data_IF_592022326980
#
_entry.id   IF_592022326980
#
_cell.length_a   1.000
_cell.length_b   1.000
_cell.length_c   1.000
_cell.angle_alpha   90.00
_cell.angle_beta   90.00
_cell.angle_gamma   90.00
#
_symmetry.space_group_name_H-M   'P 1'
#
loop_
_entity.id
_entity.type
_entity.pdbx_description
1 polymer ?
#
# COMPACT_ATOMS: atom_id res chain seq x y z
N UNK A 1 -6.93 -26.45 -65.63
CA UNK A 1 -7.38 -25.26 -64.86
C UNK A 1 -7.54 -25.83 -63.57
N UNK A 2 -6.23 -25.48 -63.35
CA UNK A 2 -5.65 -25.97 -61.48
C UNK A 2 -6.05 -24.88 -60.60
N UNK A 3 -6.83 -25.66 -59.60
CA UNK A 3 -7.20 -25.09 -58.50
C UNK A 3 -5.99 -25.68 -57.06
N UNK A 4 -6.02 -23.88 -57.08
CA UNK A 4 -4.99 -23.71 -55.92
C UNK A 4 -5.71 -23.83 -54.49
N UNK A 5 -5.53 -24.45 -53.40
CA UNK A 5 -6.11 -24.53 -52.85
C UNK A 5 -5.43 -23.91 -51.39
N UNK A 6 -5.63 -22.77 -50.90
CA UNK A 6 -4.52 -22.01 -50.00
C UNK A 6 -5.26 -22.51 -48.15
N UNK A 7 -4.12 -23.17 -47.76
CA UNK A 7 -4.07 -23.74 -46.50
C UNK A 7 -3.88 -22.30 -45.58
N UNK A 8 -5.17 -22.35 -44.61
CA UNK A 8 -4.12 -20.89 -43.45
C UNK A 8 -4.11 -22.08 -42.64
N UNK A 9 -2.86 -21.91 -42.16
CA UNK A 9 -2.30 -22.68 -41.25
C UNK A 9 -2.67 -20.86 -39.81
N UNK A 10 -3.15 -21.61 -38.77
CA UNK A 10 -3.48 -20.92 -37.87
C UNK A 10 -2.08 -21.61 -36.48
N UNK A 11 -1.55 -20.14 -37.08
CA UNK A 11 -0.68 -20.05 -35.93
C UNK A 11 -1.28 -19.87 -34.50
N UNK A 12 -1.60 -20.95 -33.47
CA UNK A 12 -1.97 -21.12 -32.29
C UNK A 12 -0.79 -20.32 -31.62
N UNK A 13 -0.74 -18.75 -31.52
CA UNK A 13 0.83 -18.05 -30.44
C UNK A 13 0.21 -19.02 -29.08
N UNK A 14 1.17 -19.75 -28.41
CA UNK A 14 1.11 -20.03 -26.79
C UNK A 14 0.38 -18.49 -26.24
N UNK A 15 -0.67 -18.29 -25.52
CA UNK A 15 -0.56 -16.97 -24.85
C UNK A 15 0.36 -17.41 -23.60
N UNK A 16 1.58 -16.86 -23.41
CA UNK A 16 2.67 -17.07 -22.37
C UNK A 16 1.55 -16.25 -20.95
N UNK A 17 1.05 -17.29 -20.12
CA UNK A 17 0.40 -16.78 -19.13
C UNK A 17 0.88 -15.91 -18.20
N UNK A 18 0.32 -14.52 -18.12
CA UNK A 18 1.65 -13.60 -17.50
C UNK A 18 1.81 -14.29 -15.99
N UNK A 19 3.21 -13.94 -15.44
CA UNK A 19 3.69 -14.75 -14.28
C UNK A 19 2.73 -13.74 -13.21
N UNK A 20 2.34 -14.52 -12.07
CA UNK A 20 1.24 -13.85 -11.17
C UNK A 20 2.57 -12.83 -10.11
N UNK A 21 1.41 -11.74 -10.30
CA UNK A 21 2.06 -10.60 -8.97
C UNK A 21 2.61 -11.00 -7.94
N UNK A 22 3.99 -10.73 -7.62
CA UNK A 22 3.95 -10.85 -6.14
C UNK A 22 3.22 -10.07 -5.04
N UNK A 23 3.24 -11.24 -4.33
CA UNK A 23 1.83 -11.27 -3.27
C UNK A 23 3.11 -9.90 -1.54
N UNK A 24 3.03 -8.72 -2.00
CA UNK A 24 3.23 -7.80 -0.71
C UNK A 24 2.46 -7.70 0.04
N UNK A 25 2.46 -8.22 1.68
CA UNK A 25 1.56 -7.63 2.90
C UNK A 25 2.64 -6.78 3.89
N UNK A 26 1.80 -5.64 3.80
CA UNK A 26 2.38 -5.08 5.37
C UNK A 26 1.45 -5.67 6.49
N UNK A 27 1.93 -5.54 7.54
CA UNK A 27 1.90 -6.24 8.69
C UNK A 27 2.03 -5.20 9.99
N UNK A 28 0.90 -4.91 10.88
CA UNK A 28 1.42 -4.31 12.06
C UNK A 28 0.98 -5.23 12.88
N UNK A 29 1.61 -4.98 14.58
CA UNK A 29 2.09 -5.63 15.78
C UNK A 29 0.17 -5.74 16.32
N UNK A 30 -0.77 -6.24 15.73
CA UNK A 30 -1.60 -6.22 16.31
C UNK A 30 -2.19 -7.91 16.59
N UNK A 31 -3.37 -8.31 17.36
CA UNK A 31 -3.39 -9.84 17.39
C UNK A 31 -4.08 -9.95 16.13
N UNK A 32 -4.90 -9.54 15.04
CA UNK A 32 -5.60 -9.67 13.96
C UNK A 32 -4.41 -10.06 12.90
N UNK A 33 -3.28 -9.07 12.77
CA UNK A 33 -2.22 -9.35 11.64
C UNK A 33 -1.27 -10.05 12.28
N UNK A 34 -1.16 -10.61 13.48
CA UNK A 34 -0.22 -11.79 14.02
C UNK A 34 -0.57 -12.82 13.68
N UNK A 35 -1.92 -13.09 13.46
CA UNK A 35 -3.06 -14.31 13.57
C UNK A 35 -3.09 -14.56 11.95
N UNK A 36 -3.58 -13.82 11.22
CA UNK A 36 -3.05 -13.40 9.56
C UNK A 36 -2.25 -13.84 8.93
N UNK A 37 -0.88 -13.24 9.34
CA UNK A 37 0.05 -14.01 9.24
C UNK A 37 1.02 -15.15 9.02
N UNK A 38 0.22 -16.11 10.45
CA UNK A 38 0.79 -16.98 11.05
C UNK A 38 -0.08 -18.07 10.21
N UNK A 39 -1.37 -17.75 9.86
CA UNK A 39 -2.52 -18.97 9.01
C UNK A 39 -2.22 -18.84 7.46
N UNK A 40 -1.61 -17.86 7.18
CA UNK A 40 -1.16 -17.25 5.73
C UNK A 40 0.19 -17.52 5.07
N UNK A 41 1.20 -17.71 5.81
CA UNK A 41 2.74 -17.50 5.54
C UNK A 41 2.97 -18.01 4.43
N UNK A 42 2.51 -19.18 3.64
CA UNK A 42 2.43 -19.55 2.07
C UNK A 42 1.83 -19.34 1.08
N UNK A 43 1.03 -18.08 1.33
CA UNK A 43 0.66 -17.21 0.70
C UNK A 43 1.39 -15.55 0.07
N UNK A 44 2.24 -15.58 0.92
CA UNK A 44 3.27 -14.39 1.19
C UNK A 44 4.45 -13.86 0.42
N UNK A 45 4.70 -13.57 -0.33
CA UNK A 45 6.34 -13.31 -1.41
C UNK A 45 7.26 -12.74 -0.64
N UNK A 46 6.60 -11.60 -0.15
CA UNK A 46 7.46 -10.41 0.96
C UNK A 46 6.48 -9.81 1.64
N UNK A 47 6.84 -9.99 3.50
CA UNK A 47 6.59 -9.51 4.26
C UNK A 47 7.15 -8.12 4.30
N UNK A 48 6.63 -6.76 5.13
CA UNK A 48 6.51 -5.37 4.97
C UNK A 48 5.67 -5.39 6.30
N UNK A 49 7.10 -5.55 7.74
CA UNK A 49 6.30 -5.21 8.47
C UNK A 49 6.55 -3.46 9.29
N UNK A 50 6.02 -2.99 10.09
CA UNK A 50 5.92 -1.28 10.44
C UNK A 50 6.94 -1.32 11.41
N UNK A 51 8.13 -2.14 11.61
CA UNK A 51 9.40 -1.88 12.28
C UNK A 51 10.10 -0.42 12.93
N UNK A 52 10.23 0.17 11.75
CA UNK A 52 11.29 0.98 11.94
C UNK A 52 10.80 2.41 11.67
N UNK A 53 11.34 3.24 12.83
CA UNK A 53 11.37 4.81 11.88
C UNK A 53 12.94 5.64 12.53
N UNK A 54 13.04 6.86 12.10
CA UNK A 54 13.74 7.68 11.56
C UNK A 54 13.68 9.23 11.88
N UNK A 55 14.24 9.42 13.07
CA UNK A 55 13.96 11.02 13.48
C UNK A 55 15.08 12.07 12.75
N UNK A 56 14.88 12.99 13.00
CA UNK A 56 15.93 14.09 12.08
C UNK A 56 17.04 14.39 12.60
N UNK A 57 17.57 14.02 13.27
CA UNK A 57 19.00 13.53 14.03
C UNK A 57 19.75 12.06 13.38
N UNK A 58 18.69 11.51 12.20
CA UNK A 58 19.28 9.66 11.70
C UNK A 58 19.42 8.82 12.58
N UNK A 59 18.50 8.92 13.59
CA UNK A 59 18.47 8.25 14.68
C UNK A 59 17.50 7.24 14.49
N UNK A 60 17.91 5.69 13.99
CA UNK A 60 16.74 4.61 13.65
C UNK A 60 16.36 4.21 15.27
N UNK A 61 15.01 3.91 15.33
CA UNK A 61 14.43 3.83 16.40
C UNK A 61 13.55 2.47 15.92
N UNK A 62 13.25 1.22 16.94
CA UNK A 62 12.82 0.22 16.86
C UNK A 62 13.09 -1.37 16.87
N UNK A 63 12.47 -1.98 16.65
CA UNK A 63 13.00 -3.48 16.69
C UNK A 63 12.38 -4.57 15.80
N UNK A 64 12.72 -5.58 15.25
CA UNK A 64 11.68 -6.83 14.90
C UNK A 64 11.04 -7.80 15.75
N UNK A 65 9.94 -8.01 15.47
CA UNK A 65 9.12 -8.90 16.37
C UNK A 65 10.01 -10.31 16.26
N UNK A 66 10.44 -11.17 17.33
CA UNK A 66 11.48 -12.41 17.21
C UNK A 66 10.54 -13.01 16.51
N UNK A 67 8.85 -13.35 17.12
CA UNK A 67 8.27 -14.82 16.81
C UNK A 67 8.07 -14.36 15.17
N UNK A 68 7.93 -13.27 14.84
CA UNK A 68 7.77 -13.05 13.15
C UNK A 68 8.81 -13.13 12.09
N UNK A 69 9.84 -13.03 12.81
CA UNK A 69 11.79 -13.19 12.09
C UNK A 69 11.81 -14.69 12.04
N UNK A 70 11.32 -14.97 13.57
CA UNK A 70 11.37 -17.11 13.64
C UNK A 70 10.63 -17.92 12.31
N UNK A 71 8.98 -17.47 12.22
CA UNK A 71 8.52 -18.23 11.22
C UNK A 71 8.74 -17.65 10.35
N UNK A 72 9.38 -16.22 9.66
CA UNK A 72 9.73 -15.94 8.18
C UNK A 72 10.70 -16.94 7.73
N UNK A 73 11.85 -16.98 9.51
CA UNK A 73 13.26 -17.92 8.48
C UNK A 73 12.75 -19.24 8.59
N UNK A 74 11.45 -20.05 9.03
CA UNK A 74 11.38 -21.25 8.89
C UNK A 74 10.78 -21.79 7.55
N UNK A 75 10.07 -20.18 6.96
CA UNK A 75 9.62 -20.59 5.90
C UNK A 75 10.00 -19.68 4.22
N UNK A 76 11.05 -19.36 4.99
CA UNK A 76 12.11 -19.03 3.98
C UNK A 76 11.64 -17.29 3.29
N UNK A 77 10.88 -16.67 3.84
CA UNK A 77 9.67 -15.53 3.89
C UNK A 77 10.76 -14.50 3.92
N UNK A 78 10.96 -13.69 2.45
CA UNK A 78 11.98 -12.26 2.75
C UNK A 78 11.29 -11.69 3.55
N UNK A 79 11.87 -10.70 4.45
CA UNK A 79 11.17 -9.79 5.02
C UNK A 79 11.92 -8.32 4.76
N UNK A 80 10.82 -7.11 4.50
CA UNK A 80 11.75 -5.71 3.89
C UNK A 80 11.07 -4.85 5.01
N UNK A 81 11.30 -4.70 6.35
CA UNK A 81 10.19 -3.67 7.16
C UNK A 81 10.75 -2.53 6.78
N UNK A 82 9.27 -1.45 6.93
CA UNK A 82 9.63 -0.19 6.63
C UNK A 82 10.16 0.88 7.43
N UNK A 83 10.61 1.73 7.11
CA UNK A 83 11.16 2.75 7.52
C UNK A 83 10.20 4.39 7.69
N UNK A 84 9.78 4.36 8.69
CA UNK A 84 8.87 6.03 8.45
C UNK A 84 9.30 7.10 9.09
N UNK A 85 8.89 7.98 8.78
CA UNK A 85 9.72 9.50 9.86
C UNK A 85 9.01 9.31 11.93
N UNK A 86 9.06 9.50 12.76
CA UNK A 86 8.89 9.61 13.80
C UNK A 86 8.74 11.37 14.46
N UNK A 87 9.40 12.58 13.76
CA UNK A 87 9.30 13.49 14.35
C UNK A 87 8.55 14.27 13.09
N UNK A 88 7.36 13.69 12.41
CA UNK A 88 6.76 14.35 11.37
C UNK A 88 7.25 15.02 10.73
N UNK A 89 6.80 15.93 9.74
CA UNK A 89 7.23 16.68 8.44
C UNK A 89 8.37 17.64 8.88
N UNK A 90 8.23 18.36 10.05
CA UNK A 90 9.74 19.46 10.65
C UNK A 90 10.83 18.77 10.61
N UNK A 91 10.82 16.80 10.99
CA UNK A 91 12.00 16.08 11.62
C UNK A 91 12.46 16.03 10.63
N UNK A 92 11.53 14.68 9.37
CA UNK A 92 12.12 14.77 8.54
C UNK A 92 12.86 15.92 7.44
N UNK A 93 12.47 17.27 7.10
CA UNK A 93 13.06 18.20 6.68
C UNK A 93 14.05 18.56 7.19
N UNK A 94 14.72 18.03 8.57
CA UNK A 94 15.72 18.40 9.24
C UNK A 94 16.95 17.24 8.57
N UNK A 95 16.50 15.97 8.50
CA UNK A 95 17.32 15.14 8.04
C UNK A 95 17.65 14.58 6.61
N UNK A 96 16.21 15.57 5.63
CA UNK A 96 17.01 15.82 4.24
C UNK A 96 17.94 16.56 3.82
N UNK A 97 18.01 17.27 5.13
CA UNK A 97 19.55 18.84 5.12
C UNK A 97 20.63 18.24 5.64
N UNK A 98 20.79 17.12 6.56
CA UNK A 98 21.86 16.95 6.89
C UNK A 98 22.03 15.51 6.59
N UNK A 99 23.59 15.77 5.83
CA UNK A 99 23.85 14.49 5.48
C UNK A 99 24.75 13.72 6.06
N UNK A 100 25.18 14.41 7.14
CA UNK A 100 25.90 13.60 8.55
C UNK A 100 24.72 12.61 8.96
N UNK A 101 23.76 13.06 9.54
CA UNK A 101 22.22 12.55 10.08
C UNK A 101 22.06 11.48 8.57
N UNK A 102 21.77 11.37 7.35
CA UNK A 102 21.93 10.23 6.61
C UNK A 102 22.45 9.08 6.92
N UNK A 103 23.73 9.32 6.22
CA UNK A 103 24.89 8.65 7.06
C UNK A 103 24.75 7.54 7.97
N UNK A 104 24.17 8.60 9.16
CA UNK A 104 23.76 7.47 10.42
C UNK A 104 23.05 6.33 10.38
N UNK A 105 21.73 7.05 10.35
CA UNK A 105 20.63 6.28 9.55
C UNK A 105 21.14 5.58 8.55
N UNK A 106 21.61 5.29 7.45
CA UNK A 106 22.32 4.35 7.05
C UNK A 106 22.74 3.27 7.68
N UNK A 107 23.75 3.73 8.36
CA UNK A 107 24.84 2.95 8.84
C UNK A 107 24.11 1.55 9.84
N UNK A 108 22.91 2.94 10.45
CA UNK A 108 21.83 1.61 11.37
C UNK A 108 20.99 0.73 10.49
N UNK A 109 20.53 1.52 9.82
CA UNK A 109 20.12 0.10 8.64
C UNK A 109 20.96 -0.96 7.89
N UNK A 110 22.50 -1.12 7.94
CA UNK A 110 22.71 -1.87 7.20
C UNK A 110 23.02 -2.48 8.53
N UNK A 111 23.47 -2.20 9.88
CA UNK A 111 23.54 -2.84 10.52
C UNK A 111 22.64 -4.07 11.32
N UNK A 112 21.27 -3.51 10.83
CA UNK A 112 20.00 -4.15 11.59
C UNK A 112 19.70 -4.86 10.17
N UNK A 113 19.87 -4.86 8.75
CA UNK A 113 19.96 -5.53 7.66
C UNK A 113 20.64 -7.10 8.02
N UNK A 114 21.95 -6.86 8.40
CA UNK A 114 23.25 -8.14 8.39
C UNK A 114 22.66 -8.75 9.82
N UNK A 115 22.32 -8.37 10.81
CA UNK A 115 21.85 -8.58 11.87
C UNK A 115 20.73 -9.57 11.87
N UNK A 116 19.33 -8.88 11.20
CA UNK A 116 18.56 -9.77 11.23
C UNK A 116 18.27 -10.65 9.66
N UNK A 117 18.85 -9.99 8.85
CA UNK A 117 18.60 -10.95 7.12
C UNK A 117 17.58 -10.44 6.47
N UNK A 118 17.60 -8.94 6.68
CA UNK A 118 16.34 -8.47 5.60
C UNK A 118 17.12 -8.36 4.64
N UNK A 119 15.57 -8.57 3.65
CA UNK A 119 16.10 -8.10 2.33
C UNK A 119 16.66 -7.09 1.69
N UNK A 120 15.87 -6.00 2.78
CA UNK A 120 16.35 -4.60 2.31
C UNK A 120 15.34 -3.76 3.26
N UNK A 121 14.66 -2.57 2.52
CA UNK A 121 13.67 -1.51 3.73
C UNK A 121 12.96 -1.24 2.38
N UNK A 122 11.91 -0.80 2.90
CA UNK A 122 10.36 -0.17 2.30
C UNK A 122 10.20 1.35 2.91
N UNK A 123 10.96 2.22 2.36
CA UNK A 123 10.50 3.79 2.78
C UNK A 123 9.21 4.12 2.89
N UNK A 124 8.77 4.63 3.69
CA UNK A 124 7.03 5.01 4.04
C UNK A 124 7.15 6.44 4.75
N UNK A 125 7.53 7.38 3.67
CA UNK A 125 7.24 8.63 4.21
C UNK A 125 6.17 9.52 3.73
N UNK A 126 4.90 9.92 4.56
CA UNK A 126 4.23 10.75 4.13
C UNK A 126 3.99 12.07 4.74
N UNK A 127 3.01 12.59 4.00
CA UNK A 127 2.51 13.87 4.85
C UNK A 127 3.84 15.17 4.74
N UNK A 128 4.85 15.40 3.92
CA UNK A 128 5.96 15.73 3.32
C UNK A 128 5.73 17.13 2.15
N UNK A 129 6.52 18.05 2.74
CA UNK A 129 5.84 19.30 1.84
C UNK A 129 6.59 19.56 0.48
N UNK A 130 6.02 19.60 -0.80
CA UNK A 130 6.48 19.18 -1.90
C UNK A 130 7.60 20.12 -2.54
N UNK A 131 8.16 21.40 -1.66
CA UNK A 131 9.27 21.81 -1.89
C UNK A 131 10.45 20.72 -1.18
N UNK A 132 10.27 19.88 -0.80
CA UNK A 132 11.46 18.87 -0.29
C UNK A 132 11.60 18.05 -1.30
N UNK A 133 10.85 17.91 -2.32
CA UNK A 133 10.74 16.91 -3.20
C UNK A 133 12.07 16.20 -4.28
N UNK A 134 13.19 17.36 -4.34
CA UNK A 134 14.30 17.14 -4.63
C UNK A 134 15.48 16.67 -3.64
N UNK A 135 15.46 17.01 -2.62
CA UNK A 135 15.93 17.13 -1.46
C UNK A 135 15.66 15.63 -1.03
N UNK A 136 14.20 15.15 -0.67
CA UNK A 136 14.15 13.22 -0.64
C UNK A 136 14.42 12.62 -2.00
N UNK A 137 14.41 13.23 -2.92
CA UNK A 137 14.83 12.28 -4.18
C UNK A 137 16.39 11.82 -3.93
N UNK A 138 17.23 12.85 -3.64
CA UNK A 138 18.56 12.44 -3.36
C UNK A 138 18.89 11.85 -2.38
N UNK A 139 18.09 11.92 -1.27
CA UNK A 139 18.08 11.30 -0.28
C UNK A 139 17.90 9.72 -0.06
N UNK A 140 16.28 9.54 -0.98
CA UNK A 140 16.37 8.27 -1.23
C UNK A 140 17.72 7.33 -1.82
N UNK A 141 17.56 8.31 -3.14
CA UNK A 141 19.05 7.95 -3.90
C UNK A 141 20.28 7.28 -3.68
N UNK A 142 20.78 8.13 -2.72
CA UNK A 142 21.88 7.80 -1.30
C UNK A 142 21.59 7.04 -0.54
N UNK A 143 20.36 6.29 0.08
CA UNK A 143 19.95 5.31 0.93
C UNK A 143 19.72 3.81 -0.23
N UNK A 144 19.13 3.93 -1.16
CA UNK A 144 19.62 3.21 -2.64
C UNK A 144 21.00 2.47 -2.68
N UNK A 145 21.32 3.43 -3.16
CA UNK A 145 23.30 3.29 -3.28
C UNK A 145 23.34 2.62 -2.14
N UNK A 146 23.80 3.34 -0.90
CA UNK A 146 24.20 2.89 -0.12
C UNK A 146 23.76 1.15 0.65
N UNK A 147 22.42 0.46 0.58
CA UNK A 147 22.12 -0.57 0.07
C UNK A 147 22.28 -1.37 -0.31
N UNK A 148 22.40 -1.01 -1.77
CA UNK A 148 22.47 -1.64 -3.27
C UNK A 148 24.09 -1.97 -2.88
N UNK A 149 24.73 -1.54 -2.99
CA UNK A 149 26.73 -0.95 -2.73
C UNK A 149 26.69 -2.65 -1.20
N UNK A 150 25.89 -2.77 -0.24
CA UNK A 150 25.66 -3.96 0.46
C UNK A 150 25.49 -5.27 0.67
N UNK A 151 24.55 -5.13 -0.76
CA UNK A 151 24.05 -6.50 -1.28
C UNK A 151 22.28 -6.16 -1.08
N UNK A 152 21.76 -5.00 -0.29
CA UNK A 152 20.69 -4.91 0.38
C UNK A 152 19.74 -4.46 -0.98
N UNK A 153 18.16 -4.69 -0.67
CA UNK A 153 17.40 -3.38 -1.93
C UNK A 153 16.33 -2.58 -0.73
N UNK A 154 16.06 -1.04 -1.57
CA UNK A 154 15.11 -0.24 -1.15
C UNK A 154 14.30 -0.41 -1.84
N UNK A 155 13.14 -0.43 -0.98
CA UNK A 155 11.67 0.12 -2.37
C UNK A 155 11.09 1.61 -1.08
N UNK A 156 9.85 1.70 -2.15
CA UNK A 156 9.34 3.01 -1.54
C UNK A 156 7.75 2.90 -1.95
N UNK A 157 6.94 3.39 -0.53
CA UNK A 157 6.01 3.94 -0.78
C UNK A 157 5.49 5.08 -1.26
N UNK A 158 3.97 5.52 -1.95
CA UNK A 158 3.95 6.58 -2.46
C UNK A 158 2.63 6.93 -2.57
N UNK A 159 1.86 8.00 -2.24
CA UNK A 159 0.26 8.36 -2.41
C UNK A 159 0.56 8.73 -3.73
N UNK A 160 -0.54 8.35 -4.44
CA UNK A 160 -1.17 8.15 -5.46
C UNK A 160 -1.05 9.72 -6.03
N UNK A 161 -0.82 9.99 -7.54
CA UNK A 161 -0.54 11.09 -7.93
C UNK A 161 -0.98 11.02 -9.40
N UNK A 162 -2.40 11.88 -9.37
CA UNK A 162 -2.88 12.20 -11.02
C UNK A 162 -4.01 13.22 -10.81
N UNK A 163 -4.03 14.10 -11.79
CA UNK A 163 -2.65 14.52 -12.82
C UNK A 163 -1.22 15.03 -11.90
N UNK A 164 -0.58 14.99 -12.24
CA UNK A 164 1.09 15.50 -11.36
C UNK A 164 1.06 16.85 -10.87
N UNK A 165 -0.02 17.35 -10.95
CA UNK A 165 -0.10 18.76 -10.39
C UNK A 165 -1.28 19.47 -9.49
N UNK A 166 -1.27 20.83 -9.00
CA UNK A 166 -2.01 20.96 -8.08
C UNK A 166 -3.18 21.42 -8.42
N UNK A 167 -3.86 20.74 -8.19
CA UNK A 167 -5.16 21.22 -8.66
C UNK A 167 -5.92 22.63 -8.13
N UNK A 168 -6.92 23.06 -8.88
CA UNK A 168 -7.56 24.65 -8.56
C UNK A 168 -7.91 24.65 -7.43
N UNK A 169 -8.92 23.59 -6.61
CA UNK A 169 -9.63 24.04 -5.40
C UNK A 169 -8.73 23.89 -3.93
N UNK A 170 -8.37 24.23 -2.86
CA UNK A 170 -8.43 24.75 -1.56
C UNK A 170 -7.45 23.50 -1.03
N UNK A 171 -8.57 21.80 -1.18
CA UNK A 171 -8.08 20.88 -0.55
C UNK A 171 -7.04 20.32 -1.68
N UNK A 172 -7.38 20.35 -3.14
CA UNK A 172 -6.28 19.81 -4.29
C UNK A 172 -4.76 20.63 -3.90
N UNK A 173 -4.84 22.03 -3.79
CA UNK A 173 -3.76 22.26 -3.74
C UNK A 173 -2.92 21.44 -2.69
N UNK A 174 -3.72 21.87 -0.94
CA UNK A 174 -2.87 21.08 0.02
C UNK A 174 -2.84 19.66 0.13
N UNK A 175 -3.48 18.99 -0.64
CA UNK A 175 -3.12 17.54 -1.04
C UNK A 175 -1.74 17.70 -2.15
N UNK A 176 -1.50 18.59 -2.89
CA UNK A 176 -0.56 18.53 -3.55
C UNK A 176 0.61 18.93 -2.44
N UNK A 177 0.69 20.38 -1.75
CA UNK A 177 1.53 21.03 -1.11
C UNK A 177 2.35 19.79 0.21
N UNK A 178 1.72 19.16 0.80
CA UNK A 178 1.78 17.85 1.82
C UNK A 178 1.78 16.69 1.83
N UNK A 179 1.42 15.90 0.41
CA UNK A 179 1.17 14.78 0.28
C UNK A 179 1.72 14.34 -0.96
N UNK A 180 1.56 14.82 -1.85
CA UNK A 180 1.52 14.15 -3.05
C UNK A 180 2.49 14.96 -3.98
N UNK A 181 3.06 15.64 -4.18
CA UNK A 181 4.16 16.71 -5.01
C UNK A 181 5.46 16.61 -4.93
N UNK A 182 5.88 16.08 -3.19
CA UNK A 182 6.58 14.82 -3.03
C UNK A 182 7.56 14.27 -3.56
N UNK A 183 6.60 13.60 -4.41
CA UNK A 183 7.30 12.12 -5.11
C UNK A 183 7.68 12.69 -6.52
N UNK A 184 8.97 12.72 -6.76
CA UNK A 184 9.92 12.56 -8.18
C UNK A 184 9.36 10.90 -8.80
N UNK A 185 8.48 10.77 -9.22
CA UNK A 185 7.84 9.26 -9.55
C UNK A 185 9.18 8.91 -10.54
N UNK A 186 9.82 9.57 -11.50
CA UNK A 186 10.70 9.13 -12.09
C UNK A 186 11.98 8.88 -11.21
N UNK A 187 12.61 9.83 -10.79
CA UNK A 187 13.65 9.96 -10.15
C UNK A 187 13.65 8.59 -9.29
N UNK A 188 12.54 8.72 -8.29
CA UNK A 188 12.11 7.23 -7.56
C UNK A 188 12.03 5.89 -8.28
N UNK A 189 11.75 5.57 -9.46
CA UNK A 189 11.15 4.27 -10.07
C UNK A 189 12.82 3.98 -10.45
N UNK A 190 13.89 5.22 -10.89
CA UNK A 190 15.29 5.23 -11.04
C UNK A 190 16.17 4.61 -10.21
N UNK A 191 15.93 4.84 -9.20
CA UNK A 191 16.60 4.32 -8.27
C UNK A 191 16.26 3.10 -6.91
N UNK A 192 15.18 2.86 -7.08
CA UNK A 192 14.28 1.95 -6.28
C UNK A 192 14.06 0.53 -6.61
N UNK A 193 14.00 -0.13 -6.04
CA UNK A 193 14.21 -1.92 -6.56
C UNK A 193 12.37 -2.40 -7.33
N UNK A 194 11.46 -1.35 -6.03
CA UNK A 194 10.03 -1.28 -6.53
C UNK A 194 9.59 -0.04 -5.96
N UNK A 195 8.50 -0.07 -6.89
CA UNK A 195 7.57 1.04 -6.10
C UNK A 195 6.61 0.96 -5.24
N UNK A 196 5.82 1.11 -4.28
CA UNK A 196 4.74 0.54 -4.10
C UNK A 196 3.45 1.87 -4.02
N UNK A 197 2.75 2.08 -5.41
CA UNK A 197 1.33 2.72 -5.64
C UNK A 197 0.44 2.54 -4.11
N UNK A 198 0.42 3.39 -3.51
CA UNK A 198 -0.57 3.42 -2.64
C UNK A 198 -2.16 4.00 -3.09
N UNK A 199 -2.82 2.73 -3.74
CA UNK A 199 -4.05 2.86 -4.88
C UNK A 199 -5.46 3.05 -3.93
N UNK A 200 -4.84 3.52 -2.33
CA UNK A 200 -6.34 3.09 -1.33
C UNK A 200 -6.60 4.69 -0.52
N UNK A 201 -7.24 4.79 -0.05
CA UNK A 201 -7.65 6.40 1.26
C UNK A 201 -8.00 7.54 -0.08
N UNK A 202 -9.01 7.12 -1.07
CA UNK A 202 -9.82 8.14 -2.07
C UNK A 202 -10.83 8.32 -1.18
N UNK A 203 -11.84 8.12 -0.79
CA UNK A 203 -12.81 8.39 0.80
C UNK A 203 -11.89 7.87 1.86
N UNK A 204 -11.82 8.87 2.94
CA UNK A 204 -11.26 8.31 4.44
C UNK A 204 -12.01 9.08 5.35
N UNK A 205 -11.80 8.58 6.50
CA UNK A 205 -12.34 9.75 7.89
C UNK A 205 -12.49 11.06 7.80
N UNK A 206 -12.04 11.46 6.54
CA UNK A 206 -12.06 13.48 6.75
C UNK A 206 -12.86 13.61 5.49
N UNK A 207 -13.36 12.55 4.26
CA UNK A 207 -14.11 12.83 3.59
C UNK A 207 -15.43 12.64 3.91
N UNK A 208 -16.50 12.50 2.62
CA UNK A 208 -17.93 11.85 2.38
C UNK A 208 -17.53 10.38 2.47
N UNK A 209 -18.27 9.60 2.75
CA UNK A 209 -18.83 8.19 1.98
C UNK A 209 -18.30 8.08 0.76
N UNK A 210 -17.43 7.14 0.37
CA UNK A 210 -16.94 6.67 -0.95
C UNK A 210 -16.29 5.52 -0.89
N UNK A 211 -15.91 5.04 -1.99
CA UNK A 211 -14.84 4.02 -2.35
C UNK A 211 -13.34 4.08 -1.56
N UNK A 212 -13.09 2.96 -0.70
CA UNK A 212 -11.62 3.14 -0.18
C UNK A 212 -10.74 3.34 -1.48
N UNK A 213 -11.04 2.33 -2.93
CA UNK A 213 -10.09 2.33 -3.71
C UNK A 213 -10.81 2.59 -5.38
N UNK A 214 -12.13 3.48 -5.18
CA UNK A 214 -12.60 3.41 -6.71
C UNK A 214 -11.94 2.74 -8.12
N UNK A 215 -12.73 1.94 -8.62
CA UNK A 215 -12.04 1.57 -10.01
C UNK A 215 -11.42 2.40 -11.00
N UNK A 216 -12.06 3.69 -11.21
CA UNK A 216 -11.44 4.36 -12.59
C UNK A 216 -10.61 5.29 -12.06
N UNK A 217 -10.55 5.52 -10.60
CA UNK A 217 -9.71 6.27 -9.72
C UNK A 217 -8.62 5.62 -9.83
N UNK A 218 -8.10 4.30 -9.39
CA UNK A 218 -7.20 3.54 -9.74
C UNK A 218 -6.49 3.55 -10.29
N UNK A 219 -7.47 3.27 -12.05
CA UNK A 219 -7.00 3.23 -13.21
C UNK A 219 -6.24 4.40 -13.52
N UNK A 220 -6.96 5.58 -13.59
CA UNK A 220 -6.34 6.92 -13.51
C UNK A 220 -4.63 6.92 -12.76
N UNK A 221 -4.54 6.75 -11.89
CA UNK A 221 -3.61 6.86 -11.03
C UNK A 221 -2.10 5.43 -10.89
N UNK A 222 -2.82 4.61 -11.62
CA UNK A 222 -1.64 3.38 -11.97
C UNK A 222 -1.53 3.84 -13.63
N UNK A 223 -2.15 4.15 -14.48
CA UNK A 223 -1.60 4.25 -15.76
C UNK A 223 -0.56 5.94 -15.47
N UNK A 224 -0.79 7.03 -14.89
CA UNK A 224 -0.04 7.79 -14.70
C UNK A 224 1.46 7.70 -14.04
N UNK A 225 1.52 6.66 -12.87
CA UNK A 225 2.52 6.37 -12.50
C UNK A 225 3.19 5.27 -13.78
N UNK A 226 2.48 4.72 -14.76
CA UNK A 226 3.26 3.67 -15.46
C UNK A 226 3.86 4.52 -16.81
N UNK A 227 3.68 6.02 -16.65
CA UNK A 227 4.56 7.07 -17.59
C UNK A 227 5.82 7.28 -17.04
N UNK A 228 6.17 6.91 -15.35
CA UNK A 228 7.85 7.25 -15.38
C UNK A 228 8.36 5.82 -14.51
N UNK A 229 7.30 5.05 -13.94
CA UNK A 229 7.54 3.77 -13.47
C UNK A 229 7.44 2.54 -14.59
N UNK A 230 9.00 2.00 -14.83
CA UNK A 230 8.20 0.17 -15.19
C UNK A 230 7.55 -0.37 -15.11
N UNK A 231 7.05 -1.34 -15.38
CA UNK A 231 6.03 -2.18 -14.87
C UNK A 231 6.01 -3.16 -14.03
N UNK A 232 7.37 -3.40 -14.03
CA UNK A 232 8.57 -4.30 -13.66
C UNK A 232 9.26 -3.91 -11.89
N UNK A 233 8.92 -2.42 -12.10
CA UNK A 233 9.03 -1.93 -10.77
C UNK A 233 7.82 -1.52 -10.33
N UNK A 234 6.65 -1.97 -10.62
CA UNK A 234 5.62 -0.80 -9.92
C UNK A 234 4.92 -1.83 -9.62
N UNK A 235 4.23 -2.14 -7.54
CA UNK A 235 3.48 -2.75 -6.96
C UNK A 235 2.36 -1.91 -6.91
N UNK A 236 1.11 -2.30 -7.33
CA UNK A 236 -0.50 -1.99 -6.87
C UNK A 236 -0.95 -2.09 -5.77
N UNK A 237 -1.32 -0.94 -5.18
CA UNK A 237 -2.05 -0.88 -3.55
C UNK A 237 -3.32 -1.43 -3.79
N UNK A 238 -3.39 -2.20 -2.82
CA UNK A 238 -4.62 -2.92 -2.49
C UNK A 238 -4.94 -3.22 -1.37
N UNK A 239 -6.19 -2.33 -0.73
CA UNK A 239 -6.82 -2.15 0.58
C UNK A 239 -7.51 -3.45 1.28
N UNK A 240 -7.48 -3.63 2.08
CA UNK A 240 -7.77 -4.86 2.94
C UNK A 240 -9.09 -4.35 4.21
N UNK A 241 -8.79 -3.11 4.45
CA UNK A 241 -10.00 -2.63 5.17
C UNK A 241 -11.06 -1.94 4.55
N UNK A 242 -12.14 -1.09 5.35
CA UNK A 242 -13.31 -0.42 5.02
C UNK A 242 -12.84 0.97 5.68
N UNK A 243 -14.35 1.62 5.45
CA UNK A 243 -14.16 2.90 6.55
C UNK A 243 -15.84 2.82 6.90
N UNK A 244 -16.16 2.89 7.94
CA UNK A 244 -17.65 3.22 8.69
C UNK A 244 -17.56 4.32 9.09
N UNK A 245 -18.56 4.98 7.83
CA UNK A 245 -19.15 6.42 8.60
C UNK A 245 -20.40 6.80 9.34
N UNK A 246 -20.56 7.20 9.87
CA UNK A 246 -21.14 7.49 11.29
C UNK A 246 -21.36 9.07 11.62
N UNK A 247 -22.92 8.96 12.10
CA UNK A 247 -23.86 10.33 12.27
C UNK A 247 -22.97 10.63 13.68
N UNK A 248 -22.67 11.77 14.19
CA UNK A 248 -21.89 12.36 15.21
C UNK A 248 -20.73 11.95 15.86
N UNK A 249 -20.50 12.27 17.16
CA UNK A 249 -19.27 11.54 17.76
C UNK A 249 -18.78 10.46 18.25
N UNK A 250 -18.39 9.32 17.87
CA UNK A 250 -18.25 8.07 17.90
C UNK A 250 -17.35 7.71 19.35
N UNK A 251 -16.76 8.77 19.95
CA UNK A 251 -16.63 8.40 21.65
C UNK A 251 -17.89 8.94 21.91
N UNK A 252 -18.62 8.05 22.94
CA UNK A 252 -19.27 8.03 23.69
C UNK A 252 -18.94 8.84 24.79
N UNK A 253 -19.85 10.25 25.58
CA UNK A 253 -19.48 10.66 26.40
C UNK A 253 -18.25 11.84 26.48
N UNK A 254 -17.58 11.83 25.50
CA UNK A 254 -16.85 12.95 24.89
C UNK A 254 -17.76 14.19 24.77
N UNK A 255 -16.94 15.22 25.42
CA UNK A 255 -17.26 16.50 25.30
C UNK A 255 -16.69 17.32 23.81
N UNK A 256 -15.59 16.72 23.40
CA UNK A 256 -14.66 17.44 22.44
C UNK A 256 -15.43 17.37 21.20
N UNK A 257 -15.57 17.80 19.91
CA UNK A 257 -15.92 17.94 18.49
C UNK A 257 -14.96 16.81 18.57
N UNK A 258 -15.16 15.85 17.62
CA UNK A 258 -14.45 15.06 16.74
C UNK A 258 -14.67 15.76 15.51
N UNK A 259 -13.20 15.77 14.68
CA UNK A 259 -13.29 16.21 13.37
C UNK A 259 -13.69 14.85 12.38
N UNK A 260 -13.65 13.88 12.77
CA UNK A 260 -13.48 12.59 12.17
C UNK A 260 -14.81 12.36 11.74
N UNK A 261 -15.11 11.72 10.63
CA UNK A 261 -16.66 11.70 10.27
C UNK A 261 -16.55 10.16 10.20
N UNK A 262 -15.49 9.30 10.20
CA UNK A 262 -15.43 7.53 9.60
C UNK A 262 -14.77 7.24 10.55
N UNK A 263 -14.49 5.64 10.88
CA UNK A 263 -13.38 5.03 11.47
C UNK A 263 -13.23 3.91 10.43
N UNK A 264 -11.82 2.87 10.89
CA UNK A 264 -11.58 2.26 10.03
C UNK A 264 -12.48 0.97 10.34
N UNK A 265 -12.60 -0.04 9.70
CA UNK A 265 -13.25 -1.40 9.75
C UNK A 265 -12.81 -2.58 9.31
N UNK A 266 -12.44 -3.64 9.52
CA UNK A 266 -12.26 -4.79 9.38
C UNK A 266 -13.35 -5.52 8.74
N UNK A 267 -13.05 -6.40 7.90
CA UNK A 267 -14.38 -7.36 7.35
C UNK A 267 -14.72 -8.35 7.74
N UNK A 268 -14.08 -8.98 9.24
CA UNK A 268 -14.49 -9.49 10.68
C UNK A 268 -15.84 -8.93 11.52
N UNK A 269 -15.58 -7.33 11.37
CA UNK A 269 -16.49 -6.68 12.05
C UNK A 269 -17.30 -5.89 11.21
N UNK A 270 -17.10 -5.65 9.75
CA UNK A 270 -18.34 -5.03 8.75
C UNK A 270 -19.52 -6.27 8.91
N UNK A 271 -19.31 -7.37 8.27
CA UNK A 271 -20.22 -8.30 7.82
C UNK A 271 -21.13 -8.51 9.85
N UNK A 272 -20.99 -8.82 10.27
CA UNK A 272 -21.55 -8.45 11.58
C UNK A 272 -22.43 -7.36 11.53
N UNK A 273 -21.87 -6.17 11.43
CA UNK A 273 -22.39 -5.01 11.57
C UNK A 273 -23.46 -4.98 10.51
N UNK A 274 -23.46 -5.15 9.44
CA UNK A 274 -24.52 -5.35 8.17
C UNK A 274 -25.58 -6.30 8.62
N UNK A 275 -25.36 -7.57 9.42
CA UNK A 275 -26.02 -8.43 10.20
C UNK A 275 -26.97 -7.71 11.19
N UNK A 276 -26.62 -6.77 12.43
CA UNK A 276 -27.19 -6.56 12.95
C UNK A 276 -27.87 -5.76 12.85
N UNK A 277 -27.63 -4.99 12.25
CA UNK A 277 -28.94 -3.87 11.51
C UNK A 277 -29.73 -3.96 10.89
N UNK A 278 -29.57 -5.34 9.47
CA UNK A 278 -30.56 -5.87 9.14
C UNK A 278 -30.13 -5.51 7.53
N UNK A 279 -29.18 -4.86 7.06
CA UNK A 279 -28.14 -3.88 5.88
C UNK A 279 -27.86 -4.90 5.11
N UNK A 280 -28.52 -4.40 3.28
CA UNK A 280 -28.24 -5.52 2.79
C UNK A 280 -26.67 -4.73 2.17
N UNK A 281 -25.84 -5.71 1.79
CA UNK A 281 -24.60 -5.65 1.29
C UNK A 281 -24.62 -5.55 0.00
N UNK A 282 -24.19 -4.34 -0.40
CA UNK A 282 -24.73 -4.17 -1.99
C UNK A 282 -23.19 -4.41 -2.92
N UNK A 283 -23.37 -4.16 -3.89
CA UNK A 283 -21.95 -4.07 -4.98
C UNK A 283 -21.98 -2.28 -5.80
N UNK A 284 -21.10 -2.13 -5.83
CA UNK A 284 -21.06 -0.46 -6.75
C UNK A 284 -20.39 -1.84 -7.63
N UNK A 285 -20.74 -1.37 -8.85
CA UNK A 285 -20.47 -1.92 -10.23
C UNK A 285 -19.06 -1.12 -11.06
N UNK A 286 -19.59 0.52 -10.75
CA UNK A 286 -18.70 1.52 -11.06
C UNK A 286 -17.34 1.52 -10.25
N UNK A 287 -17.43 1.58 -9.14
CA UNK A 287 -16.21 1.61 -8.28
C UNK A 287 -15.58 0.04 -7.85
N UNK A 288 -16.05 -0.96 -8.15
CA UNK A 288 -15.86 -2.20 -8.17
C UNK A 288 -15.53 -2.73 -6.42
N UNK A 289 -16.31 -1.83 -5.64
CA UNK A 289 -16.18 -2.51 -4.39
C UNK A 289 -17.79 -2.69 -3.34
N UNK A 290 -17.92 -3.09 -2.39
CA UNK A 290 -19.17 -3.38 -1.69
C UNK A 290 -19.49 -2.50 -0.79
N UNK A 291 -20.66 -2.34 -0.70
CA UNK A 291 -21.12 -1.34 -0.06
C UNK A 291 -22.40 -1.55 0.60
N UNK A 292 -22.57 -0.94 2.49
CA UNK A 292 -23.65 -1.22 2.54
C UNK A 292 -23.99 0.14 3.68
N UNK A 293 -25.45 0.67 4.01
CA UNK A 293 -25.99 1.56 4.90
C UNK A 293 -26.77 0.97 5.76
N UNK A 294 -27.09 2.11 7.15
CA UNK A 294 -28.14 1.33 7.79
C UNK A 294 -28.79 2.92 8.23
N UNK A 295 -29.95 2.79 9.75
CA UNK A 295 -29.74 3.83 10.38
C UNK A 295 -29.71 3.19 11.49
N UNK A 296 -28.97 3.91 12.69
CA UNK A 296 -28.78 4.22 13.99
C UNK A 296 -29.53 5.56 14.50
N UNK A 297 -30.78 5.46 15.19
CA UNK A 297 -31.09 6.73 16.03
C UNK A 297 -31.66 7.77 15.26
N UNK A 298 -32.10 7.00 13.78
CA UNK A 298 -32.46 7.74 12.94
C UNK A 298 -31.60 8.53 11.82
N UNK A 299 -30.61 8.47 12.21
CA UNK A 299 -29.56 9.05 11.29
C UNK A 299 -28.69 7.83 10.26
N UNK A 300 -28.77 8.47 9.12
CA UNK A 300 -27.88 7.18 8.34
C UNK A 300 -26.40 7.22 8.26
N UNK A 301 -26.23 5.81 8.97
CA UNK A 301 -24.42 5.31 8.62
C UNK A 301 -24.34 4.80 7.37
N UNK A 302 -22.77 4.64 6.61
CA UNK A 302 -22.05 4.04 5.61
C UNK A 302 -21.03 3.31 5.70
N UNK A 303 -21.46 2.08 5.11
CA UNK A 303 -20.07 1.00 5.18
C UNK A 303 -19.49 1.00 3.60
N UNK A 304 -17.87 1.32 3.54
CA UNK A 304 -17.53 0.87 2.24
C UNK A 304 -16.33 -0.02 2.40
N UNK A 305 -16.35 -1.55 2.43
CA UNK A 305 -15.56 -2.19 2.80
C UNK A 305 -15.38 -3.27 0.91
N UNK A 306 -13.70 -3.20 0.73
CA UNK A 306 -13.61 -3.95 -0.05
C UNK A 306 -13.04 -5.14 0.15
N UNK A 307 -14.58 -6.19 -0.48
CA UNK A 307 -14.51 -7.98 -0.05
C UNK A 307 -13.80 -8.53 -1.02
N UNK A 308 -13.63 -9.65 -1.34
CA UNK A 308 -12.70 -10.46 -1.81
C UNK A 308 -13.25 -10.83 -3.07
N UNK A 309 -14.16 -10.41 -3.76
CA UNK A 309 -14.48 -9.54 -4.96
C UNK A 309 -13.72 -8.80 -5.50
N UNK A 310 -13.70 -7.18 -4.52
CA UNK A 310 -12.72 -6.15 -5.11
C UNK A 310 -11.49 -6.63 -5.21
N UNK A 311 -10.91 -7.35 -4.19
CA UNK A 311 -9.50 -7.84 -4.40
C UNK A 311 -9.03 -8.79 -5.46
N UNK A 312 -9.85 -9.43 -5.90
CA UNK A 312 -9.83 -10.03 -7.22
C UNK A 312 -9.60 -9.15 -8.66
N UNK A 313 -10.28 -8.52 -8.19
CA UNK A 313 -10.36 -7.39 -9.97
C UNK A 313 -9.23 -6.57 -9.53
N UNK A 314 -8.42 -6.12 -8.41
CA UNK A 314 -7.25 -5.29 -8.62
C UNK A 314 -6.41 -6.52 -8.51
N UNK A 315 -5.94 -7.81 -8.31
CA UNK A 315 -5.40 -8.40 -8.57
C UNK A 315 -5.31 -9.21 -9.47
N UNK A 316 -6.21 -9.44 -10.80
CA UNK A 316 -6.39 -9.05 -12.26
C UNK A 316 -5.84 -8.38 -12.79
N UNK A 317 -6.26 -6.88 -12.38
CA UNK A 317 -5.69 -5.87 -12.86
C UNK A 317 -4.00 -5.78 -13.19
N UNK A 318 -3.19 -6.34 -11.73
CA UNK A 318 -1.93 -6.22 -11.25
C UNK A 318 -1.50 -7.20 -12.41
N UNK A 319 -2.55 -8.63 -12.59
CA UNK A 319 -1.49 -9.16 -13.57
C UNK A 319 -1.61 -8.93 -15.17
N UNK A 320 -2.94 -8.85 -15.16
CA UNK A 320 -2.84 -7.93 -16.81
C UNK A 320 -2.23 -7.12 -17.41
N UNK A 321 -1.64 -6.38 -16.36
CA UNK A 321 -1.00 -4.84 -16.38
C UNK A 321 0.91 -5.70 -16.21
N UNK A 322 0.77 -6.86 -16.31
CA UNK A 322 2.00 -7.10 -16.00
C UNK A 322 2.85 -6.63 -15.03
N UNK A 323 2.53 -6.21 -13.81
CA UNK A 323 3.39 -5.20 -12.91
C UNK A 323 4.06 -6.78 -12.22
N UNK A 324 4.65 -5.74 -11.05
CA UNK A 324 5.86 -6.53 -10.00
C UNK A 324 5.59 -7.36 -9.49
N UNK A 325 4.40 -6.72 -8.52
CA UNK A 325 3.46 -7.30 -7.60
C UNK A 325 2.22 -6.11 -7.54
N UNK A 326 1.43 -6.80 -6.06
CA UNK A 326 0.60 -5.73 -5.69
C UNK A 326 1.42 -5.64 -4.10
N UNK A 327 0.62 -4.44 -3.19
CA UNK A 327 1.02 -4.36 -2.03
C UNK A 327 -0.54 -3.92 -1.06
N UNK A 328 -0.66 -5.10 -0.25
CA UNK A 328 -1.95 -4.64 0.60
C UNK A 328 -1.48 -4.47 2.23
N UNK A 329 -2.48 -3.28 2.35
CA UNK A 329 -3.04 -2.58 3.83
C UNK A 329 -4.26 -3.02 4.35
N UNK A 330 -4.12 -3.57 5.39
CA UNK A 330 -2.65 -4.54 6.18
C UNK A 330 -3.50 -5.47 6.30
N UNK A 331 -2.51 -7.16 6.59
CA UNK A 331 -3.06 -7.98 7.37
C UNK A 331 -3.88 -8.02 8.41
N UNK A 332 -4.67 -9.03 8.55
CA UNK A 332 -5.73 -9.21 9.34
C UNK A 332 -7.14 -8.27 9.44
N UNK A 333 -7.19 -7.31 8.48
CA UNK A 333 -8.12 -6.33 8.06
C UNK A 333 -8.99 -7.05 6.68
N UNK A 334 -8.25 -8.22 6.07
CA UNK A 334 -9.12 -8.96 4.98
C UNK A 334 -10.17 -9.35 5.44
N UNK A 335 -11.16 -9.48 3.99
CA UNK A 335 -12.31 -10.65 3.97
C UNK A 335 -11.00 -12.06 3.72
N UNK A 336 -11.25 -12.96 4.57
CA UNK A 336 -10.48 -14.59 4.33
C UNK A 336 -10.67 -14.78 2.98
N UNK A 337 -11.60 -14.72 2.33
CA UNK A 337 -11.90 -15.43 0.83
C UNK A 337 -11.03 -14.91 -0.20
N UNK A 338 -9.78 -13.88 0.08
CA UNK A 338 -9.14 -13.53 -0.87
C UNK A 338 -7.67 -14.57 -0.52
N UNK A 339 -7.18 -15.24 0.20
CA UNK A 339 -7.09 -16.12 0.22
C UNK A 339 -6.82 -17.34 -0.58
N UNK A 340 -7.83 -17.60 -1.01
CA UNK A 340 -8.41 -18.68 -2.09
C UNK A 340 -7.90 -18.12 -3.13
N UNK A 341 -7.44 -16.60 -3.46
CA UNK A 341 -7.52 -16.30 -4.81
C UNK A 341 -5.79 -16.47 -5.46
N UNK A 342 -5.27 -16.21 -4.27
CA UNK A 342 -3.38 -16.03 -3.77
C UNK A 342 -3.02 -17.61 -4.34
N UNK A 343 -1.87 -17.93 -5.20
CA UNK A 343 -1.42 -18.91 -5.27
C UNK A 343 -0.30 -19.32 -3.96
N UNK A 344 0.20 -20.73 -3.78
CA UNK A 344 1.22 -20.77 -2.67
C UNK A 344 2.65 -19.92 -3.33
N UNK A 345 3.07 -19.34 -2.57
CA UNK A 345 4.38 -18.21 -3.04
C UNK A 345 5.10 -19.77 -2.82
N UNK A 346 6.34 -19.29 -4.14
CA UNK A 346 7.82 -20.51 -4.40
C UNK A 346 8.49 -19.18 -3.71
N UNK A 347 9.38 -19.38 -1.98
CA UNK A 347 10.51 -19.56 -1.01
C UNK A 347 11.63 -20.62 -1.30
#
# INVERSE_FOLDING_TARGET
MTKLTWMLLFLCIPTAWAKAPAALFYMIETPKSMRSFEEHVDRIDLLVPTWYGVDGQGLVQGAPNPSVLQLARQKQLPVMPILSMTQGRDGFHRLLLDVEAQKRALEALLVQARQHGFKGYQLDFENIAWTDRDAFSAFARRTAEGLHAAGFQLSIAVVPNEPGHAGRGAFSKWMWEYWRGVYDLKALGDCMDFVSLMTYDQHTRWTTPGPVAGWDWTLAHLDYALQFIPKEKLSLGIPLYGYHWFAGNPVVGSEERSNISADYIDADESIPLAKQYGARIQWDAQDHEAFYWFYRDQMREWVWMPDARAFHDRYELARQRGLVGFSSWVLGAEDPAIWNELPRAHH
#
